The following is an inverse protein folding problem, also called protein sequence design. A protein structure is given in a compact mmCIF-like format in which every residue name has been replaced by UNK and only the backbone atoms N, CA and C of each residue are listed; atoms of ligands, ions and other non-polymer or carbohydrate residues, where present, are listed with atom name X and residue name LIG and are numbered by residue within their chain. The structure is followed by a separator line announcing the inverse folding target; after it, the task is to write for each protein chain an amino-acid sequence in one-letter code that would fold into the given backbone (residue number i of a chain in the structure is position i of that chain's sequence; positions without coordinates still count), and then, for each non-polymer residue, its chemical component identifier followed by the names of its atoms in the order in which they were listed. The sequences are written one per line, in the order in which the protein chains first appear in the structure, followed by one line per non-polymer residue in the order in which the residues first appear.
data_IF_454099280789
#
_entry.id   IF_454099280789
#
_cell.length_a   1.000
_cell.length_b   1.000
_cell.length_c   1.000
_cell.angle_alpha   90.00
_cell.angle_beta   90.00
_cell.angle_gamma   90.00
#
_symmetry.space_group_name_H-M   'P 1'
#
loop_
_entity.id
_entity.type
_entity.pdbx_description
1 polymer ?
#
# COMPACT_ATOMS: atom_id res chain seq x y z
N UNK A 1 21.28 7.17 8.52
CA UNK A 1 21.27 5.30 8.83
C UNK A 1 21.37 4.34 7.71
N UNK A 2 22.79 4.11 7.66
CA UNK A 2 23.65 3.42 6.55
C UNK A 2 22.84 1.81 6.90
N UNK A 3 22.42 1.30 6.23
CA UNK A 3 21.85 -0.42 6.52
C UNK A 3 23.21 -0.95 5.85
N UNK A 4 23.56 -2.05 6.76
CA UNK A 4 24.71 -2.87 6.60
C UNK A 4 24.76 -3.67 5.28
N UNK A 5 25.17 -3.46 4.86
CA UNK A 5 25.22 -4.29 3.21
C UNK A 5 25.57 -5.84 3.95
N UNK A 6 24.79 -6.62 4.56
CA UNK A 6 25.68 -8.21 5.07
C UNK A 6 26.26 -8.62 3.44
N UNK A 7 27.20 -9.08 4.05
CA UNK A 7 28.68 -9.47 2.71
C UNK A 7 28.02 -10.80 2.10
N UNK A 8 26.62 -11.30 2.53
CA UNK A 8 26.12 -12.54 2.15
C UNK A 8 25.30 -12.53 1.07
N UNK A 9 25.03 -11.50 0.57
CA UNK A 9 24.48 -11.42 -1.24
C UNK A 9 25.98 -11.85 -2.23
N UNK A 10 24.91 -13.58 -2.39
CA UNK A 10 25.80 -14.51 -3.32
C UNK A 10 25.11 -13.78 -4.23
N UNK A 11 25.77 -13.42 -5.16
CA UNK A 11 25.08 -12.62 -6.25
C UNK A 11 25.44 -14.11 -7.70
N UNK A 12 24.43 -14.71 -7.66
CA UNK A 12 24.54 -15.96 -8.22
C UNK A 12 24.35 -16.38 -10.07
N UNK A 13 23.25 -15.28 -10.43
CA UNK A 13 22.84 -15.80 -11.96
C UNK A 13 22.67 -13.97 -12.28
N UNK A 14 23.31 -13.84 -13.73
CA UNK A 14 23.48 -13.03 -14.31
C UNK A 14 22.66 -13.46 -16.02
N UNK A 15 21.33 -12.97 -15.57
CA UNK A 15 20.38 -13.06 -17.23
C UNK A 15 19.89 -12.20 -17.70
N UNK A 16 20.21 -12.22 -18.86
CA UNK A 16 19.96 -11.27 -20.49
C UNK A 16 18.62 -11.14 -20.36
N UNK A 17 17.95 -9.91 -20.22
CA UNK A 17 16.53 -9.42 -20.38
C UNK A 17 16.17 -7.96 -21.08
N UNK A 18 15.94 -8.37 -22.03
CA UNK A 18 15.64 -7.47 -23.37
C UNK A 18 17.53 -6.20 -23.97
N UNK A 19 18.06 -7.59 -23.91
CA UNK A 19 19.71 -7.05 -24.56
C UNK A 19 20.58 -6.60 -23.15
N UNK A 20 19.81 -6.40 -21.82
CA UNK A 20 20.39 -5.72 -20.77
C UNK A 20 20.81 -7.52 -20.06
N UNK A 21 22.30 -7.34 -19.33
CA UNK A 21 22.29 -7.65 -17.84
C UNK A 21 21.64 -7.38 -16.71
N UNK A 22 21.38 -7.83 -16.28
CA UNK A 22 20.24 -8.13 -15.19
C UNK A 22 20.91 -9.34 -14.16
N UNK A 23 21.52 -8.43 -12.80
CA UNK A 23 21.67 -9.43 -12.01
C UNK A 23 20.56 -10.08 -11.12
N UNK A 24 20.52 -11.17 -11.13
CA UNK A 24 19.26 -11.65 -9.93
C UNK A 24 19.87 -12.63 -8.93
N UNK A 25 19.35 -12.38 -7.40
CA UNK A 25 19.55 -12.50 -6.45
C UNK A 25 18.69 -13.84 -5.94
N UNK A 26 19.50 -14.80 -5.24
CA UNK A 26 18.41 -16.02 -5.12
C UNK A 26 17.83 -15.61 -3.39
N UNK A 27 16.55 -15.86 -3.15
CA UNK A 27 15.73 -16.21 -2.31
C UNK A 27 16.03 -17.53 -1.56
N UNK A 28 16.76 -17.44 -0.80
CA UNK A 28 16.96 -18.74 0.42
C UNK A 28 15.80 -19.37 0.83
N UNK A 29 14.59 -19.06 0.85
CA UNK A 29 13.60 -19.14 1.71
C UNK A 29 12.66 -19.75 0.43
N UNK A 30 12.86 -19.53 -0.84
CA UNK A 30 11.48 -19.67 -2.05
C UNK A 30 12.64 -20.63 -2.94
N UNK A 31 14.20 -20.40 -2.55
CA UNK A 31 14.89 -21.71 -3.50
C UNK A 31 15.20 -21.44 -4.77
N UNK A 32 14.35 -20.11 -4.89
CA UNK A 32 14.52 -19.44 -6.42
C UNK A 32 15.47 -17.84 -6.81
N UNK A 33 16.02 -17.84 -8.13
CA UNK A 33 16.53 -16.58 -8.51
C UNK A 33 15.35 -15.75 -8.78
N UNK A 34 15.66 -14.48 -7.67
CA UNK A 34 14.76 -12.91 -7.80
C UNK A 34 14.56 -12.62 -9.32
N UNK A 35 14.01 -11.85 -9.65
CA UNK A 35 13.89 -10.77 -10.93
C UNK A 35 14.08 -9.45 -9.96
N UNK A 36 15.13 -8.40 -10.85
CA UNK A 36 15.10 -6.98 -9.67
C UNK A 36 13.99 -6.79 -9.61
N UNK A 37 14.39 -5.88 -8.38
CA UNK A 37 13.15 -4.91 -7.86
C UNK A 37 11.69 -5.85 -7.30
N UNK A 38 12.71 -7.65 -7.06
CA UNK A 38 11.18 -8.88 -6.52
C UNK A 38 11.76 -8.28 -4.85
N UNK A 39 10.81 -8.59 -4.40
CA UNK A 39 11.70 -9.13 -2.40
C UNK A 39 10.76 -10.13 -1.73
N UNK A 40 11.65 -11.22 -0.97
CA UNK A 40 10.42 -12.07 -0.22
C UNK A 40 9.34 -11.60 1.09
N UNK A 41 8.67 -11.70 0.51
CA UNK A 41 7.68 -11.20 2.04
C UNK A 41 7.31 -12.72 2.94
N UNK A 42 7.83 -12.32 4.24
CA UNK A 42 7.62 -13.33 5.40
C UNK A 42 6.40 -13.36 5.77
N UNK A 43 5.04 -12.50 4.98
CA UNK A 43 3.98 -12.09 5.78
C UNK A 43 3.49 -13.41 4.45
N UNK A 44 3.82 -13.15 3.40
CA UNK A 44 2.89 -13.71 2.18
C UNK A 44 3.54 -15.24 2.26
N UNK A 45 4.93 -15.44 2.83
CA UNK A 45 5.88 -16.94 2.43
C UNK A 45 6.17 -16.49 0.71
N UNK A 46 6.40 -15.72 -0.12
CA UNK A 46 6.68 -15.51 -1.13
C UNK A 46 7.54 -14.56 -1.83
N UNK A 47 7.60 -14.79 -2.78
CA UNK A 47 8.59 -13.47 -3.47
C UNK A 47 7.67 -12.91 -4.57
N UNK A 48 7.74 -11.47 -4.04
CA UNK A 48 6.95 -10.83 -5.16
C UNK A 48 7.63 -9.63 -5.73
N UNK A 49 7.51 -9.70 -7.24
CA UNK A 49 7.71 -9.05 -8.08
C UNK A 49 7.08 -7.08 -8.24
N UNK A 50 8.34 -6.34 -8.35
CA UNK A 50 8.29 -5.46 -7.96
C UNK A 50 7.74 -4.94 -6.80
N UNK A 51 7.96 -5.53 -5.51
CA UNK A 51 7.62 -5.10 -4.24
C UNK A 51 7.63 -3.84 -3.71
N UNK A 52 6.62 -3.29 -3.42
CA UNK A 52 6.78 -2.15 -2.53
C UNK A 52 6.33 -1.91 -1.33
N UNK A 53 5.29 -2.80 -0.71
CA UNK A 53 4.94 -2.72 1.13
C UNK A 53 3.92 -4.32 1.47
N UNK A 54 4.52 -4.73 2.03
CA UNK A 54 3.08 -5.56 2.58
C UNK A 54 2.10 -4.70 3.64
N UNK A 55 0.91 -5.19 3.16
CA UNK A 55 -0.14 -3.83 3.69
C UNK A 55 -1.70 -4.94 4.19
N UNK A 56 -1.17 -5.10 5.84
CA UNK A 56 -2.38 -5.52 6.07
C UNK A 56 -3.51 -4.87 5.85
N UNK A 57 -4.00 -3.76 5.86
CA UNK A 57 -5.53 -3.14 5.36
C UNK A 57 -6.27 -3.89 4.43
N UNK A 58 -4.93 -4.84 3.37
CA UNK A 58 -5.44 -5.29 2.62
C UNK A 58 -5.18 -6.43 2.34
N UNK A 59 -4.48 -7.11 3.06
CA UNK A 59 -4.28 -8.53 3.82
C UNK A 59 -3.47 -9.19 2.74
N UNK A 60 -2.52 -8.16 2.59
CA UNK A 60 -1.30 -8.60 0.73
C UNK A 60 -0.80 -7.58 0.56
N UNK A 61 0.41 -7.97 -0.14
CA UNK A 61 1.24 -6.82 -0.50
C UNK A 61 0.61 -6.33 -1.69
N UNK A 62 1.33 -5.13 -1.86
CA UNK A 62 1.17 -3.90 -2.63
C UNK A 62 2.06 -4.23 -3.67
N UNK A 63 2.25 -4.14 -4.67
CA UNK A 63 3.09 -4.47 -5.94
C UNK A 63 2.91 -4.35 -7.49
N UNK A 64 3.78 -5.15 -8.52
CA UNK A 64 3.34 -4.78 -9.48
C UNK A 64 1.98 -4.71 -10.26
N UNK A 65 1.21 -5.80 -9.54
CA UNK A 65 0.13 -6.33 -9.76
C UNK A 65 -1.30 -5.66 -9.34
N UNK A 66 -1.49 -4.86 -8.31
CA UNK A 66 -2.35 -4.54 -7.89
C UNK A 66 -2.13 -2.68 -7.03
N UNK A 67 -0.53 -2.74 -7.75
CA UNK A 67 -0.52 -1.00 -6.70
C UNK A 67 -1.38 0.31 -7.57
N UNK A 68 -2.30 -0.07 -8.65
CA UNK A 68 -3.03 1.00 -9.54
C UNK A 68 -4.03 1.09 -8.82
N UNK A 69 -4.44 -0.35 -7.93
CA UNK A 69 -5.98 -0.82 -7.52
C UNK A 69 -5.45 0.21 -5.76
N UNK A 70 -4.18 -0.04 -5.38
CA UNK A 70 -4.25 0.37 -4.04
C UNK A 70 -4.54 1.73 -3.96
N UNK A 71 -3.90 2.73 -5.25
CA UNK A 71 -4.22 4.02 -5.19
C UNK A 71 -5.44 4.29 -5.14
N UNK A 72 -6.05 3.63 -6.41
CA UNK A 72 -7.55 3.94 -6.26
C UNK A 72 -8.41 3.73 -5.20
N UNK A 73 -8.07 3.06 -4.52
CA UNK A 73 -8.68 2.54 -3.05
C UNK A 73 -8.35 3.83 -2.28
N UNK A 74 -6.95 4.05 -1.97
CA UNK A 74 -6.84 5.05 -1.11
C UNK A 74 -7.57 6.29 -2.00
N UNK A 75 -7.21 6.75 -3.11
CA UNK A 75 -8.39 8.00 -3.51
C UNK A 75 -9.63 7.80 -3.11
N UNK A 76 -10.19 6.63 -3.18
CA UNK A 76 -11.68 6.69 -2.87
C UNK A 76 -11.99 6.80 -1.40
N UNK A 77 -10.88 6.26 -0.66
CA UNK A 77 -11.10 6.26 0.87
C UNK A 77 -11.09 7.65 1.37
N UNK A 78 -10.34 8.79 0.76
CA UNK A 78 -10.13 10.12 1.21
C UNK A 78 -11.42 10.54 0.70
N UNK A 79 -11.77 10.47 -0.52
CA UNK A 79 -13.02 11.33 -1.07
C UNK A 79 -14.04 10.76 -0.10
N UNK A 80 -14.69 9.73 0.38
CA UNK A 80 -15.78 9.09 1.02
C UNK A 80 -14.87 9.95 2.64
N UNK A 81 -13.93 10.15 3.34
CA UNK A 81 -14.02 10.28 4.62
C UNK A 81 -13.91 11.98 4.62
N UNK A 82 -13.70 12.72 3.25
CA UNK A 82 -13.64 14.08 3.49
C UNK A 82 -15.51 14.02 3.19
N UNK A 83 -16.25 13.36 2.54
CA UNK A 83 -17.73 13.44 2.37
C UNK A 83 -17.96 13.45 3.91
N UNK A 84 -18.22 12.29 4.60
CA UNK A 84 -18.61 12.12 5.88
C UNK A 84 -18.18 13.41 6.69
N UNK A 85 -16.85 13.30 6.81
CA UNK A 85 -16.64 14.61 7.58
C UNK A 85 -17.42 15.98 7.66
N UNK A 86 -17.42 16.15 6.34
CA UNK A 86 -18.62 17.82 6.29
C UNK A 86 -19.70 17.60 6.28
N UNK A 87 -20.47 16.28 6.11
CA UNK A 87 -21.82 15.82 6.74
C UNK A 87 -22.04 16.17 8.49
N UNK A 88 -21.09 15.24 8.82
CA UNK A 88 -21.34 15.41 10.33
C UNK A 88 -20.73 16.88 10.64
N UNK A 89 -19.65 17.40 10.35
CA UNK A 89 -19.77 19.04 10.69
C UNK A 89 -20.87 19.70 10.21
N UNK A 90 -21.40 19.69 9.54
CA UNK A 90 -22.67 20.05 8.68
C UNK A 90 -23.86 20.14 9.95
N UNK A 91 -24.05 18.74 10.69
CA UNK A 91 -24.75 17.95 11.53
C UNK A 91 -24.97 18.86 12.35
N UNK A 92 -23.15 18.81 13.13
CA UNK A 92 -22.66 18.99 14.65
C UNK A 92 -23.23 21.08 14.42
N UNK A 93 -23.14 21.69 13.74
CA UNK A 93 -23.57 23.26 13.77
C UNK A 93 -24.73 23.59 13.65
N UNK A 94 -25.80 22.72 12.57
CA UNK A 94 -26.84 22.70 12.86
C UNK A 94 -27.75 22.47 14.47
N UNK A 95 -27.26 21.05 14.98
CA UNK A 95 -27.33 21.35 16.81
C UNK A 95 -26.96 22.00 17.50
N UNK A 96 -25.66 22.85 17.27
CA UNK A 96 -25.27 23.84 17.75
C UNK A 96 -25.82 25.00 17.87
N UNK A 97 -26.10 25.58 16.65
CA UNK A 97 -26.67 26.66 16.50
C UNK A 97 -28.17 26.45 15.63
N UNK A 98 -29.23 25.87 16.58
CA UNK A 98 -30.37 25.73 15.89
C UNK A 98 -31.23 26.95 15.47
N UNK A 99 -31.37 27.21 14.53
CA UNK A 99 -31.70 28.37 13.87
C UNK A 99 -33.79 29.02 14.47
N UNK A 100 -33.56 30.39 14.71
CA UNK A 100 -34.91 30.81 15.39
C UNK A 100 -36.55 29.70 14.94
N UNK A 101 -36.08 29.02 13.39
CA UNK A 101 -37.77 28.64 13.05
C UNK A 101 -37.89 27.32 13.78
N UNK A 102 -36.53 26.77 14.20
CA UNK A 102 -36.66 25.48 14.64
C UNK A 102 -36.99 25.13 16.21
N UNK A 103 -36.75 26.44 17.31
CA UNK A 103 -37.58 26.71 18.38
C UNK A 103 -38.77 26.49 18.32
N UNK A 104 -39.73 26.66 17.41
CA UNK A 104 -40.92 26.63 17.81
C UNK A 104 -41.77 25.39 16.93
N UNK A 105 -41.10 24.10 16.61
CA UNK A 105 -40.90 22.90 16.46
C UNK A 105 -41.06 21.91 17.76
N UNK A 106 -40.64 22.38 18.63
CA UNK A 106 -40.65 21.89 20.04
C UNK A 106 -41.35 21.92 21.36
N UNK A 107 -42.54 22.34 21.00
CA UNK A 107 -43.94 23.23 21.62
C UNK A 107 -45.11 21.97 21.60
#
# INVERSE_FOLDING_TARGET
MFLAVNDDIEIDHVTMVKGKEVVCMKCRTCNIYRPPRSFHCSDCQACIEVHDHHCPWVGTCVAKRNHRYFLLFGIFTAVHAAFTASLNTSALILNLFPSASDAWSLN
#
